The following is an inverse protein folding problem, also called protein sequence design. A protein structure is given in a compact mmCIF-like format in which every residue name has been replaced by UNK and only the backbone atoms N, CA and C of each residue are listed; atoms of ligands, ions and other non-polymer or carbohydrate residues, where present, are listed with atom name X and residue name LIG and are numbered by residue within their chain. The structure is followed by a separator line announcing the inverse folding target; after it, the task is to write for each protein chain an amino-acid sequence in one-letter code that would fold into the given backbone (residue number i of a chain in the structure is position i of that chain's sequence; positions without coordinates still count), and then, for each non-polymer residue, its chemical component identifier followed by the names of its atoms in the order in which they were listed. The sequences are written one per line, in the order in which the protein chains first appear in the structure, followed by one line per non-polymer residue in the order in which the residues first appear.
data_IF_919889223767
#
_entry.id   IF_919889223767
#
_cell.length_a   1.000
_cell.length_b   1.000
_cell.length_c   1.000
_cell.angle_alpha   90.00
_cell.angle_beta   90.00
_cell.angle_gamma   90.00
#
_symmetry.space_group_name_H-M   'P 1'
#
loop_
_entity.id
_entity.type
_entity.pdbx_description
1 polymer ?
#
# COMPACT_ATOMS: atom_id res chain seq x y z
N UNK A 1 11.13 1.89 6.61
CA UNK A 1 12.21 1.88 5.32
C UNK A 1 11.40 1.66 4.08
N UNK A 2 10.91 1.41 3.64
CA UNK A 2 9.90 1.32 2.40
C UNK A 2 9.51 2.51 2.01
N UNK A 3 8.30 2.86 3.05
CA UNK A 3 8.04 4.27 3.22
C UNK A 3 8.96 5.65 3.05
N UNK A 4 10.06 5.87 3.93
CA UNK A 4 11.09 6.87 3.00
C UNK A 4 12.03 6.45 1.98
N UNK A 5 11.49 5.65 1.54
CA UNK A 5 12.24 5.21 0.35
C UNK A 5 11.46 5.94 -0.72
N UNK A 6 9.87 5.21 -0.53
CA UNK A 6 8.77 5.81 -1.67
C UNK A 6 8.58 7.08 -1.79
N UNK A 7 8.64 7.65 -0.25
CA UNK A 7 8.30 9.36 0.10
C UNK A 7 9.79 10.22 -1.09
N UNK A 8 10.91 9.42 -0.89
CA UNK A 8 11.89 10.66 -1.44
C UNK A 8 11.50 9.94 -2.52
N UNK A 9 11.72 8.68 -3.63
CA UNK A 9 11.48 8.70 -5.04
C UNK A 9 10.73 9.26 -5.54
N UNK A 10 9.53 9.14 -5.35
CA UNK A 10 8.03 9.17 -5.58
C UNK A 10 7.09 10.32 -5.14
N UNK A 11 7.68 11.02 -3.91
CA UNK A 11 6.82 12.57 -3.62
C UNK A 11 7.32 13.50 -3.21
N UNK A 12 8.91 13.40 -2.56
CA UNK A 12 9.84 14.21 -2.36
C UNK A 12 10.71 14.84 -3.49
N UNK A 13 10.69 13.87 -4.54
CA UNK A 13 11.63 13.43 -5.85
C UNK A 13 13.32 13.90 -5.28
N UNK A 14 13.65 13.12 -4.22
CA UNK A 14 14.76 13.89 -4.00
C UNK A 14 16.40 13.24 -5.16
N UNK A 15 15.74 11.99 -5.35
CA UNK A 15 16.92 11.88 -6.90
C UNK A 15 17.59 12.55 -7.36
N UNK A 16 16.21 12.96 -8.45
CA UNK A 16 16.18 13.99 -9.17
C UNK A 16 16.58 15.42 -9.01
N UNK A 17 16.11 16.11 -7.55
CA UNK A 17 16.64 17.59 -7.36
C UNK A 17 17.77 17.26 -7.10
N UNK A 18 18.54 16.24 -6.31
CA UNK A 18 19.88 15.98 -6.43
C UNK A 18 20.36 15.99 -7.31
N UNK A 19 20.19 15.51 -8.88
CA UNK A 19 20.72 15.69 -10.13
C UNK A 19 20.93 17.39 -10.64
N UNK A 20 19.78 17.95 -10.43
CA UNK A 20 19.64 19.28 -10.69
C UNK A 20 20.30 19.95 -9.91
N UNK A 21 20.31 20.03 -9.10
CA UNK A 21 21.43 20.75 -8.04
C UNK A 21 22.79 20.76 -8.37
N UNK A 22 23.75 19.13 -8.67
CA UNK A 22 24.30 18.87 -8.76
C UNK A 22 24.89 18.92 -10.62
N UNK A 23 23.80 19.66 -11.44
CA UNK A 23 24.35 19.99 -13.18
C UNK A 23 24.20 22.07 -12.62
N UNK A 24 23.64 22.03 -11.81
CA UNK A 24 23.84 23.47 -11.45
C UNK A 24 25.51 24.27 -10.84
N UNK A 25 25.93 23.29 -10.42
CA UNK A 25 26.94 23.82 -9.12
C UNK A 25 28.50 23.02 -10.14
N UNK A 26 28.22 22.07 -11.39
CA UNK A 26 28.89 21.75 -12.14
C UNK A 26 29.55 20.09 -11.72
N UNK A 27 28.88 19.43 -10.78
CA UNK A 27 29.54 18.72 -10.17
C UNK A 27 28.78 17.19 -10.82
N UNK A 28 28.82 16.09 -10.67
CA UNK A 28 28.40 15.12 -11.29
C UNK A 28 27.16 14.68 -10.68
N UNK A 29 26.01 14.93 -11.30
CA UNK A 29 24.30 14.58 -11.33
C UNK A 29 24.75 12.76 -11.14
N UNK A 30 25.09 12.02 -11.54
CA UNK A 30 24.45 10.33 -11.21
C UNK A 30 25.34 9.72 -9.96
N UNK A 31 26.63 10.65 -9.32
CA UNK A 31 27.08 10.45 -8.15
C UNK A 31 25.89 10.94 -7.09
N UNK A 32 25.41 12.16 -7.47
CA UNK A 32 24.47 12.98 -6.60
C UNK A 32 23.39 12.19 -6.23
N UNK A 33 22.84 11.50 -7.73
CA UNK A 33 21.88 10.85 -7.15
C UNK A 33 21.95 9.49 -6.96
N UNK A 34 23.04 9.13 -6.78
CA UNK A 34 23.71 8.01 -5.73
C UNK A 34 23.48 8.36 -4.55
N UNK A 35 23.60 9.23 -4.13
CA UNK A 35 23.92 9.39 -2.39
C UNK A 35 22.75 9.50 -1.93
N UNK A 36 21.71 10.68 -2.86
CA UNK A 36 20.57 10.68 -2.25
C UNK A 36 19.38 9.37 -2.20
N UNK A 37 19.75 8.51 -3.18
CA UNK A 37 19.38 7.21 -3.15
C UNK A 37 19.52 6.71 -1.91
N UNK A 38 20.83 6.09 -1.93
CA UNK A 38 21.60 5.21 -0.37
C UNK A 38 21.84 5.76 0.71
N UNK A 39 21.48 7.35 0.92
CA UNK A 39 21.63 7.76 2.10
C UNK A 39 23.39 7.60 2.50
N UNK A 40 24.22 7.52 1.75
CA UNK A 40 25.41 7.63 1.56
C UNK A 40 26.72 8.69 1.36
N UNK A 41 27.57 8.96 1.79
CA UNK A 41 28.69 9.91 1.64
C UNK A 41 29.13 9.59 0.38
N UNK A 42 29.95 10.53 -0.50
CA UNK A 42 30.84 10.51 -1.39
C UNK A 42 32.09 9.39 -0.96
N UNK A 43 32.74 9.22 0.69
CA UNK A 43 33.63 8.47 1.09
C UNK A 43 33.02 6.57 1.27
N UNK A 44 31.31 6.44 1.38
CA UNK A 44 31.09 5.44 1.63
C UNK A 44 31.06 4.90 0.49
N UNK A 45 30.41 5.33 -0.64
CA UNK A 45 29.93 4.79 -2.00
C UNK A 45 31.55 4.76 -2.42
N UNK A 46 32.55 5.04 -2.34
CA UNK A 46 34.11 4.44 -3.19
C UNK A 46 34.32 3.84 -2.81
N UNK A 47 33.98 3.16 -1.07
CA UNK A 47 34.35 1.94 -0.65
C UNK A 47 33.13 0.99 -0.85
N UNK A 48 32.31 0.86 -1.31
CA UNK A 48 31.19 -0.06 -1.84
C UNK A 48 31.52 -1.10 -2.59
N UNK A 49 31.03 -2.58 -2.43
CA UNK A 49 31.46 -3.80 -3.13
C UNK A 49 30.98 -3.11 -4.46
N UNK A 50 31.97 -3.48 -5.54
CA UNK A 50 31.88 -3.03 -6.92
C UNK A 50 30.29 -3.53 -7.64
N UNK A 51 29.76 -4.39 -7.01
CA UNK A 51 28.39 -5.30 -7.58
C UNK A 51 27.57 -4.26 -7.18
N UNK A 52 27.26 -3.73 -5.82
CA UNK A 52 26.25 -3.11 -5.75
C UNK A 52 26.95 -1.80 -5.72
N UNK A 53 27.72 -0.80 -5.64
CA UNK A 53 27.84 0.33 -6.38
C UNK A 53 27.62 0.34 -7.94
N UNK A 54 27.58 -0.64 -9.18
CA UNK A 54 27.34 -0.91 -10.13
C UNK A 54 25.64 -0.64 -10.18
N UNK A 55 24.88 -1.57 -9.33
CA UNK A 55 23.36 -1.47 -9.06
C UNK A 55 23.04 -0.16 -9.26
N UNK A 56 23.58 0.41 -7.75
CA UNK A 56 23.19 1.56 -7.21
C UNK A 56 23.48 2.86 -8.32
N UNK A 57 24.47 2.95 -9.41
CA UNK A 57 24.68 3.51 -10.37
C UNK A 57 23.47 3.57 -11.44
N UNK A 58 23.35 2.11 -11.77
CA UNK A 58 22.34 1.53 -13.17
C UNK A 58 20.99 2.25 -12.31
N UNK A 59 20.44 1.95 -11.07
CA UNK A 59 19.63 2.80 -10.76
C UNK A 59 19.24 4.27 -10.53
N UNK A 60 20.36 5.07 -10.38
CA UNK A 60 20.37 6.67 -10.19
C UNK A 60 20.54 6.98 -11.96
N UNK A 61 21.22 6.21 -12.62
CA UNK A 61 20.96 6.29 -14.02
C UNK A 61 19.04 6.36 -14.56
N UNK A 62 18.15 5.94 -13.88
CA UNK A 62 16.61 5.83 -14.54
C UNK A 62 15.97 7.30 -14.31
N UNK A 63 16.38 8.17 -13.16
CA UNK A 63 16.01 9.18 -12.23
C UNK A 63 16.45 10.32 -13.57
N UNK A 64 15.10 10.84 -13.78
CA UNK A 64 15.85 12.14 -15.06
C UNK A 64 16.41 13.38 -14.04
N UNK A 65 16.69 14.08 -14.77
CA UNK A 65 17.63 15.64 -14.30
C UNK A 65 16.87 17.03 -14.64
N UNK A 66 15.42 16.74 -15.10
CA UNK A 66 14.86 17.93 -14.84
C UNK A 66 13.51 17.96 -14.35
N UNK A 67 12.42 18.48 -13.69
CA UNK A 67 11.12 18.74 -13.72
C UNK A 67 10.18 19.27 -15.12
N UNK A 68 9.22 18.87 -15.20
CA UNK A 68 8.10 19.80 -15.70
C UNK A 68 6.81 19.74 -15.13
N UNK A 69 6.23 20.90 -15.40
CA UNK A 69 4.90 21.39 -15.25
C UNK A 69 3.89 19.72 -15.57
N UNK A 70 3.04 19.93 -14.56
CA UNK A 70 1.99 19.05 -14.99
C UNK A 70 0.33 19.89 -13.95
N UNK A 71 -0.56 19.16 -14.36
CA UNK A 71 -1.91 20.22 -13.95
C UNK A 71 -2.12 19.28 -12.22
N UNK A 72 -1.00 19.20 -11.70
CA UNK A 72 -0.98 19.02 -10.61
C UNK A 72 0.06 18.98 -9.40
N UNK A 73 1.13 19.72 -10.59
CA UNK A 73 2.32 20.43 -9.99
C UNK A 73 3.17 19.94 -10.96
N UNK A 74 4.88 20.51 -10.44
CA UNK A 74 6.03 19.79 -10.71
C UNK A 74 6.15 18.46 -10.26
N UNK A 75 6.66 17.66 -11.66
CA UNK A 75 6.44 16.13 -11.55
C UNK A 75 8.44 15.85 -12.44
N UNK A 76 9.09 14.96 -12.11
CA UNK A 76 9.60 14.85 -13.29
C UNK A 76 10.07 14.76 -14.35
N UNK A 77 10.77 15.02 -15.41
CA UNK A 77 10.92 15.05 -16.85
C UNK A 77 10.35 13.41 -17.60
N UNK A 78 9.21 13.88 -18.13
CA UNK A 78 9.07 12.25 -18.45
C UNK A 78 7.93 11.23 -17.85
N UNK A 79 7.67 11.49 -16.40
CA UNK A 79 6.91 11.04 -15.55
C UNK A 79 5.40 11.37 -15.55
N UNK A 80 4.25 11.06 -15.44
CA UNK A 80 3.25 10.67 -16.09
C UNK A 80 1.89 10.51 -14.30
N UNK A 81 1.13 11.67 -14.40
CA UNK A 81 -0.42 10.98 -13.56
C UNK A 81 -1.35 9.84 -14.16
N UNK A 82 -1.41 9.16 -14.32
CA UNK A 82 -2.75 8.44 -14.45
C UNK A 82 -3.40 7.84 -13.87
N UNK A 83 -4.55 8.12 -13.48
CA UNK A 83 -5.98 7.33 -13.48
C UNK A 83 -6.10 6.14 -12.58
N UNK A 84 -6.69 5.94 -11.87
CA UNK A 84 -6.33 4.39 -10.91
C UNK A 84 -7.40 3.49 -11.26
N UNK A 85 -8.26 3.59 -11.99
CA UNK A 85 -8.94 2.77 -13.23
C UNK A 85 -8.30 2.58 -14.38
N UNK A 86 -7.13 3.18 -14.76
CA UNK A 86 -6.39 2.93 -15.74
C UNK A 86 -5.01 1.75 -15.33
N UNK A 87 -5.06 1.69 -13.99
CA UNK A 87 -3.79 1.14 -13.79
C UNK A 87 -4.58 0.16 -12.79
N UNK A 88 -5.79 -0.23 -12.16
CA UNK A 88 -6.28 -1.83 -11.45
C UNK A 88 -7.66 -1.62 -12.01
N UNK A 89 -8.20 -2.33 -11.78
CA UNK A 89 -9.94 -3.26 -11.76
C UNK A 89 -10.54 -2.54 -10.23
N UNK A 90 -11.08 -1.41 -10.58
CA UNK A 90 -11.24 -0.85 -9.06
C UNK A 90 -13.27 -1.31 -8.70
N UNK A 91 -13.42 -1.82 -7.90
CA UNK A 91 -14.58 -2.13 -7.61
C UNK A 91 -14.62 -1.75 -5.64
N UNK A 92 -16.15 -2.15 -5.37
CA UNK A 92 -16.54 -1.53 -4.20
C UNK A 92 -17.07 -2.63 -3.63
N UNK A 93 -16.84 -3.02 -2.13
CA UNK A 93 -17.65 -4.23 -1.65
C UNK A 93 -18.86 -3.73 -1.04
N UNK A 94 -19.45 -4.64 -0.15
CA UNK A 94 -21.04 -4.61 -0.11
C UNK A 94 -21.72 -5.24 1.29
N UNK A 95 -22.92 -4.54 1.70
CA UNK A 95 -22.88 -5.22 2.98
C UNK A 95 -24.04 -5.74 2.75
N UNK A 96 -24.54 -6.77 2.90
CA UNK A 96 -25.60 -7.93 3.04
C UNK A 96 -26.48 -7.21 3.80
N UNK A 97 -28.02 -7.49 3.89
CA UNK A 97 -28.98 -6.83 5.06
C UNK A 97 -28.58 -7.17 6.42
N UNK A 98 -28.21 -5.81 7.16
CA UNK A 98 -28.16 -6.23 8.34
C UNK A 98 -29.21 -7.08 9.37
N UNK A 99 -30.43 -6.48 8.98
CA UNK A 99 -31.55 -7.13 9.91
C UNK A 99 -31.96 -8.10 9.89
N UNK A 100 -31.03 -9.41 9.09
CA UNK A 100 -31.02 -10.47 8.37
C UNK A 100 -29.71 -11.30 9.08
N UNK A 101 -29.61 -11.56 10.14
CA UNK A 101 -28.09 -11.96 10.87
C UNK A 101 -27.43 -13.36 10.35
N UNK A 102 -28.67 -14.44 9.58
CA UNK A 102 -28.30 -15.72 9.05
C UNK A 102 -27.21 -15.13 8.07
N UNK A 103 -27.33 -13.69 7.16
CA UNK A 103 -26.24 -13.48 6.16
C UNK A 103 -24.42 -13.29 6.87
N UNK A 104 -24.17 -13.50 8.53
CA UNK A 104 -23.52 -13.15 8.68
C UNK A 104 -22.99 -14.31 9.66
N UNK A 105 -21.86 -14.33 10.01
CA UNK A 105 -21.65 -15.42 10.83
C UNK A 105 -19.57 -15.30 11.44
N UNK A 106 -19.27 -16.17 12.79
CA UNK A 106 -18.37 -15.46 13.48
C UNK A 106 -16.96 -17.07 13.04
N UNK A 107 -17.65 -17.56 11.99
CA UNK A 107 -16.96 -18.86 11.98
C UNK A 107 -15.73 -18.83 10.82
N UNK A 108 -14.72 -19.58 11.18
CA UNK A 108 -13.40 -20.03 9.91
C UNK A 108 -13.66 -20.79 8.95
N UNK A 109 -14.56 -21.02 8.46
CA UNK A 109 -15.31 -21.54 7.51
C UNK A 109 -15.98 -20.63 6.43
N UNK A 110 -16.27 -19.20 6.80
CA UNK A 110 -16.94 -18.53 5.52
C UNK A 110 -15.86 -17.44 5.32
N UNK A 111 -16.55 -16.68 4.55
CA UNK A 111 -15.68 -15.39 3.96
C UNK A 111 -15.32 -13.76 4.70
N UNK A 112 -14.14 -13.95 4.96
CA UNK A 112 -14.14 -12.80 6.28
C UNK A 112 -14.56 -11.60 5.08
N UNK A 113 -15.13 -10.36 6.10
CA UNK A 113 -16.16 -9.67 5.88
C UNK A 113 -15.40 -8.23 6.94
N UNK A 114 -14.19 -7.06 5.43
CA UNK A 114 -13.59 -6.77 6.34
C UNK A 114 -14.36 -5.32 6.10
N UNK A 115 -14.63 -4.54 7.63
CA UNK A 115 -15.09 -3.44 7.70
C UNK A 115 -14.18 -2.45 8.16
N UNK A 116 -14.29 -0.99 7.55
CA UNK A 116 -13.73 -0.04 7.99
C UNK A 116 -13.09 0.26 9.69
N UNK A 117 -13.90 -0.49 10.74
CA UNK A 117 -12.98 -0.87 11.63
C UNK A 117 -11.73 -1.69 12.10
N UNK A 118 -12.36 -2.62 11.40
CA UNK A 118 -10.96 -3.63 10.74
C UNK A 118 -9.30 -3.34 10.59
N UNK A 119 -9.60 -2.44 9.13
CA UNK A 119 -8.80 -1.96 8.93
C UNK A 119 -7.98 -1.25 9.53
N UNK A 120 -8.51 -0.32 10.70
CA UNK A 120 -8.27 0.54 11.93
C UNK A 120 -7.36 0.22 12.90
N UNK A 121 -7.24 -1.36 12.94
CA UNK A 121 -6.54 -2.56 13.86
C UNK A 121 -5.73 -3.02 13.18
N UNK A 122 -5.67 -2.99 11.77
CA UNK A 122 -4.96 -3.73 10.48
C UNK A 122 -3.52 -2.97 10.28
N UNK A 123 -2.62 -3.78 10.47
CA UNK A 123 -1.30 -3.51 9.64
C UNK A 123 -0.73 -2.95 8.44
N UNK A 124 -0.09 -3.51 7.57
CA UNK A 124 -0.18 -3.44 6.24
C UNK A 124 -1.03 -4.29 5.65
N UNK A 125 -1.02 -5.45 6.05
CA UNK A 125 -1.38 -6.54 5.46
C UNK A 125 -2.96 -6.48 6.25
N UNK A 126 -4.06 -6.92 5.44
CA UNK A 126 -5.30 -6.94 6.37
C UNK A 126 -5.94 -8.92 6.68
N UNK A 127 -5.13 -9.38 7.54
CA UNK A 127 -5.27 -10.50 7.50
C UNK A 127 -6.46 -11.25 8.41
N UNK A 128 -7.34 -10.37 9.13
CA UNK A 128 -8.45 -10.42 10.22
C UNK A 128 -9.69 -9.58 9.99
N UNK A 129 -10.73 -10.21 10.16
CA UNK A 129 -12.10 -9.44 10.25
C UNK A 129 -12.70 -9.82 11.57
N UNK A 130 -13.53 -9.19 12.23
CA UNK A 130 -14.32 -9.11 13.01
C UNK A 130 -15.54 -9.83 12.97
N UNK A 131 -15.87 -9.74 11.50
CA UNK A 131 -16.78 -11.29 10.53
C UNK A 131 -16.73 -11.43 9.70
N UNK A 132 -17.92 -12.68 9.34
CA UNK A 132 -17.75 -12.89 8.08
C UNK A 132 -19.08 -13.22 7.36
N UNK A 133 -19.04 -13.42 6.47
CA UNK A 133 -20.08 -13.39 5.42
C UNK A 133 -20.04 -15.38 5.05
N UNK A 134 -21.55 -15.58 5.16
CA UNK A 134 -21.90 -17.08 4.66
C UNK A 134 -21.63 -16.95 2.97
N UNK A 135 -21.14 -18.64 2.56
CA UNK A 135 -21.13 -18.38 0.87
C UNK A 135 -22.23 -18.30 0.88
N UNK A 136 -23.80 -18.63 0.97
CA UNK A 136 -24.63 -18.21 0.37
C UNK A 136 -24.89 -16.59 0.16
N UNK A 137 -24.84 -15.70 1.44
CA UNK A 137 -24.86 -13.94 1.29
C UNK A 137 -23.93 -13.73 0.08
N UNK A 138 -22.51 -14.44 -0.03
CA UNK A 138 -21.64 -13.99 -0.77
C UNK A 138 -22.24 -14.01 -2.74
N UNK A 139 -23.11 -15.11 -2.58
CA UNK A 139 -23.36 -15.99 -3.64
C UNK A 139 -25.21 -14.56 -3.69
N UNK A 140 -25.87 -14.90 -3.03
CA UNK A 140 -27.11 -14.39 -3.01
C UNK A 140 -27.14 -12.84 -3.35
N UNK A 141 -26.16 -12.20 -2.77
CA UNK A 141 -26.05 -10.47 -2.85
C UNK A 141 -25.04 -10.26 -3.86
N UNK A 142 -24.56 -11.08 -4.69
CA UNK A 142 -23.52 -11.07 -5.81
C UNK A 142 -22.04 -10.06 -4.89
N UNK A 143 -22.00 -10.29 -3.51
CA UNK A 143 -20.34 -9.68 -3.20
C UNK A 143 -19.59 -9.74 -4.13
N UNK A 144 -18.94 -8.89 -3.86
CA UNK A 144 -17.75 -9.26 -4.70
C UNK A 144 -16.13 -9.86 -3.82
N UNK A 145 -16.23 -11.21 -4.35
CA UNK A 145 -14.50 -11.90 -3.89
C UNK A 145 -13.31 -10.89 -4.07
N UNK A 146 -12.65 -10.51 -3.11
CA UNK A 146 -11.44 -9.62 -3.37
C UNK A 146 -10.58 -10.65 -3.38
N UNK A 147 -9.49 -10.59 -4.17
CA UNK A 147 -8.62 -11.51 -4.32
C UNK A 147 -7.31 -10.87 -3.60
N UNK A 148 -6.08 -11.80 -3.04
CA UNK A 148 -4.87 -11.94 -2.50
C UNK A 148 -4.57 -10.96 -2.88
N UNK A 149 -3.33 -9.96 -2.66
CA UNK A 149 -2.47 -8.89 -3.10
C UNK A 149 -3.19 -8.11 -3.76
N UNK A 150 -4.33 -7.64 -3.51
CA UNK A 150 -5.32 -6.31 -3.45
C UNK A 150 -4.96 -5.41 -2.36
N UNK A 151 -5.04 -4.00 -2.83
CA UNK A 151 -4.73 -2.59 -2.55
C UNK A 151 -6.52 -2.39 -1.49
N UNK A 152 -6.54 -2.09 -0.48
CA UNK A 152 -8.42 -1.95 0.10
C UNK A 152 -8.07 0.12 0.63
N UNK A 153 -8.79 0.88 0.22
CA UNK A 153 -8.71 1.93 0.34
C UNK A 153 -10.42 2.12 1.41
N UNK A 154 -10.19 2.32 2.78
CA UNK A 154 -11.68 3.15 2.90
C UNK A 154 -11.92 4.61 2.39
N UNK A 155 -13.29 4.75 1.98
CA UNK A 155 -12.95 6.11 1.20
C UNK A 155 -15.08 7.17 1.57
N UNK A 156 -15.07 5.79 2.40
CA UNK A 156 -16.59 6.38 3.43
C UNK A 156 -16.39 6.71 5.18
N UNK A 157 -16.87 7.23 6.07
CA UNK A 157 -16.90 7.69 7.50
C UNK A 157 -15.56 8.01 7.81
N UNK A 158 -14.40 7.18 8.09
CA UNK A 158 -13.09 7.31 7.44
C UNK A 158 -12.52 7.37 6.64
N UNK A 159 -12.12 7.96 6.18
CA UNK A 159 -11.04 8.21 4.57
C UNK A 159 -9.91 7.84 4.66
N UNK A 160 -8.89 7.17 3.77
CA UNK A 160 -7.64 6.90 3.71
C UNK A 160 -7.01 6.30 4.98
N UNK A 161 -7.66 4.54 5.05
CA UNK A 161 -7.31 3.56 5.49
C UNK A 161 -7.21 2.65 4.60
N UNK A 162 -5.86 2.63 4.47
CA UNK A 162 -5.22 1.61 3.26
C UNK A 162 -4.83 -0.06 3.88
N UNK A 163 -4.77 -0.45 3.00
CA UNK A 163 -4.11 -2.24 3.73
C UNK A 163 -4.28 -2.86 2.52
N UNK A 164 -3.45 -3.96 2.37
CA UNK A 164 -3.07 -4.87 1.44
C UNK A 164 -4.08 -6.41 1.81
N UNK A 165 -4.90 -7.18 1.04
CA UNK A 165 -5.61 -8.23 1.36
C UNK A 165 -3.96 -9.31 1.61
N UNK A 166 -4.62 -10.24 2.63
CA UNK A 166 -3.75 -11.34 2.69
C UNK A 166 -4.83 -12.53 2.98
N UNK A 167 -4.93 -13.19 1.60
CA UNK A 167 -6.02 -14.07 1.37
C UNK A 167 -7.00 -13.48 0.32
N UNK A 168 -8.07 -14.25 0.04
CA UNK A 168 -8.87 -13.69 -0.85
C UNK A 168 -10.36 -13.34 0.96
N UNK A 169 -11.11 -12.11 0.48
CA UNK A 169 -11.87 -12.21 0.99
C UNK A 169 -12.98 -10.83 0.48
N UNK A 170 -13.76 -10.52 1.47
CA UNK A 170 -15.13 -9.84 0.78
C UNK A 170 -14.64 -8.62 1.73
N UNK A 171 -15.41 -7.13 1.66
CA UNK A 171 -15.26 -5.61 2.11
C UNK A 171 -16.92 -5.40 2.34
N UNK A 172 -17.12 -4.22 3.24
CA UNK A 172 -18.44 -3.53 2.95
C UNK A 172 -18.36 -2.57 1.92
N UNK A 173 -19.04 -1.49 1.60
CA UNK A 173 -19.51 -1.00 0.37
C UNK A 173 -19.09 0.74 1.37
N UNK A 174 -18.15 0.89 1.85
CA UNK A 174 -16.82 1.78 2.56
C UNK A 174 -15.49 1.77 2.02
N UNK A 175 -15.17 0.77 1.45
CA UNK A 175 -14.32 -0.19 1.16
C UNK A 175 -13.64 -0.05 -0.35
N UNK A 176 -13.31 0.54 -0.98
CA UNK A 176 -12.92 0.11 -2.11
C UNK A 176 -11.57 -0.69 -2.66
N UNK A 177 -11.86 -1.58 -3.50
CA UNK A 177 -10.45 -2.40 -3.69
C UNK A 177 -9.45 -2.29 -5.27
N UNK A 178 -8.46 -2.12 -5.52
CA UNK A 178 -7.90 -1.97 -6.65
C UNK A 178 -6.72 -2.99 -6.97
N UNK A 179 -7.71 -3.89 -7.75
CA UNK A 179 -6.98 -4.92 -8.13
C UNK A 179 -6.09 -5.24 -9.44
N UNK A 180 -4.84 -5.08 -8.89
CA UNK A 180 -3.59 -4.91 -10.09
C UNK A 180 -3.70 -5.87 -11.37
N UNK A 181 -3.71 -5.77 -12.55
CA UNK A 181 -3.60 -7.02 -13.14
C UNK A 181 -2.08 -7.35 -13.12
N UNK A 182 -1.91 -8.76 -14.02
CA UNK A 182 -0.41 -9.00 -13.36
C UNK A 182 0.50 -8.35 -14.43
N UNK A 183 0.37 -7.56 -15.60
CA UNK A 183 0.94 -6.70 -16.67
C UNK A 183 1.22 -5.39 -15.73
N UNK A 184 0.44 -4.88 -14.72
CA UNK A 184 0.44 -3.48 -14.23
C UNK A 184 1.95 -2.85 -14.25
N UNK A 185 1.71 -1.52 -14.44
CA UNK A 185 2.58 -0.53 -14.29
C UNK A 185 3.40 -0.20 -13.04
N UNK A 186 2.38 -0.56 -11.99
CA UNK A 186 3.22 -1.00 -10.42
C UNK A 186 2.82 -1.85 -9.97
N UNK A 187 3.45 -2.34 -8.41
CA UNK A 187 2.86 -3.17 -7.94
C UNK A 187 2.23 -2.88 -6.47
N UNK A 188 1.24 -3.84 -5.98
CA UNK A 188 0.58 -3.08 -4.71
C UNK A 188 1.40 -2.73 -3.52
N UNK A 189 2.23 -3.29 -3.64
CA UNK A 189 3.33 -1.91 -2.49
C UNK A 189 3.56 -0.84 -3.26
N UNK A 190 3.84 -0.39 -4.09
CA UNK A 190 3.71 1.29 -4.56
C UNK A 190 2.34 1.83 -4.50
N UNK A 191 1.39 1.21 -5.08
CA UNK A 191 0.22 1.56 -4.50
C UNK A 191 -0.52 1.66 -3.12
N UNK A 192 -0.32 0.77 -2.22
CA UNK A 192 -0.08 0.71 -0.78
C UNK A 192 0.72 2.42 -0.35
N UNK A 193 1.80 2.12 -0.85
CA UNK A 193 2.71 3.35 -0.24
C UNK A 193 2.05 4.69 -0.93
N UNK A 194 2.35 4.84 -2.19
CA UNK A 194 0.99 5.93 -2.66
C UNK A 194 -0.02 6.42 -1.97
N UNK A 195 -1.23 5.10 -1.85
CA UNK A 195 -2.48 6.17 -1.24
C UNK A 195 -2.32 6.17 0.12
N UNK A 196 -1.10 5.69 0.92
CA UNK A 196 -1.15 5.94 2.04
C UNK A 196 -0.29 7.74 2.06
N UNK A 197 0.09 8.09 1.22
CA UNK A 197 0.93 9.35 1.51
C UNK A 197 0.17 10.17 0.73
N UNK A 198 -1.11 9.70 0.35
CA UNK A 198 -1.99 11.14 -0.64
C UNK A 198 -2.92 11.66 -0.04
N UNK A 199 -3.05 13.00 0.14
CA UNK A 199 -3.36 14.05 1.13
C UNK A 199 -4.95 13.83 -0.07
N UNK A 200 -5.82 13.10 1.03
CA UNK A 200 -7.24 13.20 0.84
C UNK A 200 -8.19 14.14 1.39
N UNK A 201 -7.24 15.60 1.46
CA UNK A 201 -8.44 16.82 2.13
C UNK A 201 -8.93 17.66 0.76
N UNK A 202 -8.48 17.44 -0.30
CA UNK A 202 -8.61 17.73 -1.33
C UNK A 202 -9.96 16.86 -2.28
N UNK A 203 -10.31 15.62 -1.74
CA UNK A 203 -11.03 14.73 -2.64
C UNK A 203 -12.77 15.19 -2.03
N UNK A 204 -12.88 15.88 -3.20
CA UNK A 204 -14.51 16.15 -2.97
C UNK A 204 -15.12 17.53 -2.54
N UNK A 205 -13.60 18.52 -2.70
CA UNK A 205 -13.72 19.70 -2.38
C UNK A 205 -14.56 20.55 -4.20
N UNK A 206 -15.84 20.25 -4.43
CA UNK A 206 -16.01 21.23 -5.52
C UNK A 206 -17.07 21.69 -5.25
N UNK A 207 -17.04 22.85 -3.91
CA UNK A 207 -18.01 24.04 -3.45
C UNK A 207 -19.25 23.65 -2.96
N UNK A 208 -19.37 22.52 -2.77
CA UNK A 208 -21.09 22.11 -2.22
C UNK A 208 -20.72 21.35 -0.78
N UNK A 209 -21.30 21.24 -0.02
CA UNK A 209 -21.51 20.08 1.25
C UNK A 209 -22.00 18.91 0.68
N UNK A 210 -22.08 18.74 -0.63
CA UNK A 210 -22.94 17.31 -0.92
C UNK A 210 -21.81 16.62 -1.69
N UNK A 211 -20.21 17.07 -2.45
CA UNK A 211 -19.76 16.31 -2.95
C UNK A 211 -18.47 15.11 -1.92
N UNK A 212 -19.59 14.64 -1.53
CA UNK A 212 -18.96 13.34 -0.79
C UNK A 212 -18.08 12.33 -1.76
N UNK A 213 -16.43 12.00 -1.22
CA UNK A 213 -16.04 11.10 -1.92
C UNK A 213 -16.88 9.84 -2.21
N UNK A 214 -16.94 9.27 -3.84
CA UNK A 214 -17.60 8.47 -4.36
C UNK A 214 -17.17 7.24 -4.98
N UNK A 215 -17.38 6.38 -5.22
CA UNK A 215 -16.67 5.46 -6.29
C UNK A 215 -16.63 5.89 -7.74
N UNK A 216 -16.59 6.90 -8.35
CA UNK A 216 -16.13 7.92 -9.43
C UNK A 216 -14.69 8.53 -8.93
N UNK A 217 -15.23 9.41 -7.85
CA UNK A 217 -14.09 9.74 -7.47
C UNK A 217 -12.57 9.13 -7.33
N UNK A 218 -13.04 7.80 -6.68
CA UNK A 218 -11.90 6.65 -6.14
C UNK A 218 -11.49 6.38 -7.54
N UNK A 219 -12.20 6.04 -8.73
CA UNK A 219 -11.20 5.76 -9.93
C UNK A 219 -10.90 6.61 -10.10
N UNK A 220 -11.03 7.76 -10.21
CA UNK A 220 -9.88 9.16 -10.82
C UNK A 220 -9.09 9.52 -10.14
N UNK A 221 -8.36 9.10 -8.85
CA UNK A 221 -7.43 9.05 -7.96
C UNK A 221 -6.42 9.19 -8.96
N UNK A 222 -5.47 10.23 -9.02
CA UNK A 222 -4.34 10.37 -10.10
C UNK A 222 -3.09 9.77 -9.08
N UNK A 223 -2.27 8.63 -10.16
CA UNK A 223 -0.99 8.29 -9.63
C UNK A 223 -0.15 8.66 -10.08
N UNK A 224 1.12 8.91 -9.97
CA UNK A 224 2.10 9.12 -10.42
C UNK A 224 2.80 7.43 -10.80
N UNK A 225 3.40 7.74 -12.18
CA UNK A 225 3.95 6.63 -12.25
C UNK A 225 5.11 7.07 -13.36
N UNK A 226 6.60 6.28 -12.95
CA UNK A 226 8.04 6.68 -13.91
C UNK A 226 8.14 5.52 -14.71
N UNK A 227 9.12 5.39 -15.66
CA UNK A 227 9.51 4.43 -15.66
C UNK A 227 9.45 3.05 -15.64
N UNK A 228 9.24 1.96 -16.09
CA UNK A 228 8.78 0.85 -15.75
C UNK A 228 10.27 0.10 -15.10
N UNK A 229 11.57 0.50 -15.72
CA UNK A 229 12.80 -0.02 -14.93
C UNK A 229 12.67 0.05 -13.64
N UNK A 230 12.60 1.74 -13.16
CA UNK A 230 12.62 2.78 -12.13
C UNK A 230 11.93 1.92 -11.41
N UNK A 231 10.25 1.71 -11.38
CA UNK A 231 9.25 1.14 -10.80
C UNK A 231 9.58 -0.33 -10.51
N UNK A 232 10.63 -1.23 -11.57
CA UNK A 232 10.79 -2.49 -11.35
C UNK A 232 12.05 -2.26 -10.04
N UNK A 233 13.04 -1.60 -10.50
CA UNK A 233 14.08 -1.22 -9.72
C UNK A 233 13.97 -1.21 -7.99
N UNK A 234 12.68 -0.32 -7.77
CA UNK A 234 11.72 0.20 -6.59
C UNK A 234 10.95 -1.35 -5.85
N UNK A 235 10.22 -1.39 -6.67
CA UNK A 235 9.21 -2.84 -6.16
C UNK A 235 10.25 -3.89 -5.70
N UNK A 236 11.40 -4.65 -6.52
CA UNK A 236 12.44 -5.32 -6.06
C UNK A 236 12.85 -4.65 -4.92
N UNK A 237 13.27 -3.47 -4.23
CA UNK A 237 14.00 -3.09 -2.95
C UNK A 237 13.22 -3.40 -1.97
N UNK A 238 11.49 -3.00 -2.44
CA UNK A 238 10.62 -3.09 -1.18
C UNK A 238 9.92 -3.95 -0.72
N UNK A 239 9.82 -5.46 -2.09
CA UNK A 239 9.37 -6.52 -1.50
C UNK A 239 9.53 -7.46 -0.31
N UNK A 240 10.87 -7.44 -0.52
CA UNK A 240 11.21 -8.38 1.09
C UNK A 240 10.94 -7.31 2.24
N UNK A 241 10.78 -6.24 1.99
CA UNK A 241 10.49 -5.79 3.41
C UNK A 241 8.74 -5.89 3.59
N UNK A 242 8.09 -5.61 2.79
CA UNK A 242 6.70 -6.14 2.71
C UNK A 242 6.71 -7.45 3.30
N UNK A 243 7.04 -8.54 2.77
CA UNK A 243 7.31 -9.92 3.11
C UNK A 243 7.79 -10.17 4.57
N UNK A 244 8.33 -9.32 4.82
CA UNK A 244 8.65 -9.34 6.42
C UNK A 244 7.77 -8.93 7.45
N UNK A 245 7.28 -7.57 6.99
CA UNK A 245 5.94 -6.96 7.48
C UNK A 245 4.92 -8.15 7.98
N UNK A 246 4.90 -8.75 7.05
CA UNK A 246 3.59 -9.63 6.41
C UNK A 246 3.98 -11.25 7.61
N UNK A 247 4.87 -11.44 7.79
CA UNK A 247 5.51 -12.74 8.41
C UNK A 247 5.21 -12.23 9.63
N UNK A 248 5.64 -11.50 10.37
CA UNK A 248 5.63 -11.07 11.71
C UNK A 248 4.31 -10.49 11.80
N UNK A 249 3.49 -9.73 11.17
CA UNK A 249 1.95 -9.86 11.29
C UNK A 249 1.12 -11.17 11.66
N UNK A 250 1.78 -12.19 11.16
CA UNK A 250 1.19 -13.65 11.49
C UNK A 250 1.63 -13.80 12.85
N UNK A 251 3.28 -13.91 12.84
CA UNK A 251 3.74 -14.24 14.18
C UNK A 251 2.80 -13.22 15.36
N UNK A 252 2.73 -12.32 15.33
CA UNK A 252 2.03 -11.17 16.62
C UNK A 252 0.38 -11.96 16.17
N UNK A 253 0.26 -12.59 15.16
CA UNK A 253 -1.30 -12.95 15.73
C UNK A 253 -1.31 -14.30 16.14
N UNK A 254 -0.54 -15.23 16.06
CA UNK A 254 -0.14 -16.48 16.50
C UNK A 254 0.44 -16.61 18.06
N UNK A 255 1.14 -15.72 18.28
CA UNK A 255 1.39 -15.50 19.71
C UNK A 255 0.46 -14.60 20.58
N UNK A 256 -0.20 -13.80 20.01
CA UNK A 256 -1.47 -12.78 20.57
C UNK A 256 -2.55 -14.16 21.13
N UNK A 257 -3.20 -14.94 19.91
CA UNK A 257 -3.68 -16.22 20.01
C UNK A 257 -3.16 -17.49 21.01
N UNK A 258 -2.22 -17.60 21.00
CA UNK A 258 -1.42 -18.53 22.16
C UNK A 258 -1.41 -17.78 23.36
N UNK A 259 -1.34 -16.99 23.63
CA UNK A 259 -1.42 -16.18 24.75
C UNK A 259 -3.20 -15.92 25.27
N UNK A 260 -3.94 -15.53 24.38
CA UNK A 260 -4.94 -15.59 24.89
C UNK A 260 -5.46 -17.22 25.53
N UNK A 261 -4.67 -18.20 24.78
CA UNK A 261 -5.23 -19.58 25.47
C UNK A 261 -4.70 -19.72 26.32
N UNK A 262 -3.57 -19.70 27.08
CA UNK A 262 -2.72 -20.18 27.86
C UNK A 262 -3.05 -19.71 29.05
N UNK A 263 -3.49 -17.85 29.24
CA UNK A 263 -3.50 -17.11 30.54
C UNK A 263 -4.51 -17.76 31.04
N UNK A 264 -5.79 -18.08 30.65
CA UNK A 264 -6.92 -18.71 31.40
C UNK A 264 -6.62 -19.81 32.10
N UNK A 265 -5.94 -20.75 31.12
CA UNK A 265 -4.95 -22.19 31.96
C UNK A 265 -4.53 -22.12 32.80
N UNK A 266 -3.48 -20.91 32.67
CA UNK A 266 -2.10 -20.42 33.90
C UNK A 266 -3.24 -20.52 34.93
N UNK A 267 -4.10 -18.96 34.60
CA UNK A 267 -4.99 -18.70 35.81
C UNK A 267 -5.82 -19.44 36.62
N UNK A 268 -6.36 -20.96 35.82
CA UNK A 268 -7.56 -21.58 36.43
C UNK A 268 -6.34 -23.04 37.38
N UNK A 269 -5.04 -22.82 37.00
CA UNK A 269 -4.34 -23.87 37.32
C UNK A 269 -4.23 -25.44 36.45
N UNK A 270 -4.51 -25.21 35.44
CA UNK A 270 -4.84 -26.16 34.50
C UNK A 270 -3.53 -26.81 33.88
N UNK A 271 -2.59 -25.38 33.59
CA UNK A 271 -1.30 -25.58 33.16
C UNK A 271 -0.24 -24.63 34.65
N UNK A 272 0.90 -26.07 35.06
CA UNK A 272 1.64 -25.42 35.60
C UNK A 272 2.81 -24.48 35.45
N UNK A 273 3.70 -23.75 35.53
CA UNK A 273 5.21 -22.99 35.22
C UNK A 273 6.15 -24.03 36.20
N UNK A 274 6.88 -25.09 35.29
CA UNK A 274 8.00 -25.57 36.13
C UNK A 274 9.02 -24.53 36.61
N UNK A 275 9.05 -24.77 38.19
CA UNK A 275 10.46 -24.12 38.75
C UNK A 275 11.47 -24.36 38.27
#
# INVERSE_FOLDING_TARGET
MAQAIFKSWFVDFDPVKAKIAAIEQGKDPLRAAMRAISGKTDAELAHMPRGHHDQLAATAALFPDAMEESELGEIPKGWVFQAADLLAEVGIGKTPPRKEPQWFSEGEGDWRWVSIKDMGTSGVFQQRSSEFLTSEAVSRFNVRVVPNRTVLLSFKLTIGRVAITDGPMVTNEAIAHFKLPDDSAISSEYLYLYLRSFDYSNLGSTSSIADAVNSKTIREIPIIVANSDLIGCFTKSVIPIFEEVRNRQYEIATLGATQGTLLPKLLSGEVEVPA
#
